data_IF_715410384772
#
_entry.id   IF_715410384772
#
_cell.length_a   1.000
_cell.length_b   1.000
_cell.length_c   1.000
_cell.angle_alpha   90.00
_cell.angle_beta   90.00
_cell.angle_gamma   90.00
#
_symmetry.space_group_name_H-M   'P 1'
#
loop_
_entity.id
_entity.type
_entity.pdbx_description
1 polymer ?
#
# COMPACT_ATOMS: atom_id res chain seq x y z
N UNK A 1 0.82 1.94 -20.56
CA UNK A 1 -0.61 2.19 -20.07
C UNK A 1 -1.77 2.22 -21.09
N UNK A 2 -2.36 1.04 -21.00
CA UNK A 2 -3.41 1.06 -22.09
C UNK A 2 -4.81 0.93 -21.31
N UNK A 3 -4.75 0.40 -20.19
CA UNK A 3 -5.54 -0.01 -19.87
C UNK A 3 -6.43 1.10 -19.08
N UNK A 4 -7.92 1.69 -19.29
CA UNK A 4 -8.75 2.61 -19.34
C UNK A 4 -8.60 3.06 -17.27
N UNK A 5 -9.14 1.94 -16.66
CA UNK A 5 -8.87 1.90 -14.86
C UNK A 5 -7.60 2.52 -14.81
N UNK A 6 -5.94 2.24 -15.19
CA UNK A 6 -4.81 2.83 -14.87
C UNK A 6 -4.82 3.93 -15.22
N UNK A 7 -4.92 4.38 -16.84
CA UNK A 7 -5.45 5.62 -17.12
C UNK A 7 -6.06 6.64 -16.00
N UNK A 8 -7.57 6.31 -15.59
CA UNK A 8 -8.20 7.17 -14.55
C UNK A 8 -7.55 6.94 -13.20
N UNK A 9 -6.87 6.28 -12.83
CA UNK A 9 -5.77 6.41 -11.73
C UNK A 9 -4.86 7.37 -11.67
N UNK A 10 -3.71 6.99 -12.96
CA UNK A 10 -2.93 8.14 -13.34
C UNK A 10 -3.04 9.07 -13.33
N UNK A 11 -4.50 9.71 -13.99
CA UNK A 11 -4.76 11.30 -14.18
C UNK A 11 -4.99 11.69 -12.94
N UNK A 12 -5.46 11.25 -12.45
CA UNK A 12 -6.37 11.41 -11.09
C UNK A 12 -5.16 11.56 -9.88
N UNK A 13 -4.32 10.88 -10.00
CA UNK A 13 -2.95 11.33 -9.13
C UNK A 13 -2.51 12.31 -9.68
N UNK A 14 -2.37 12.70 -11.09
CA UNK A 14 -1.66 13.65 -11.92
C UNK A 14 -2.33 15.21 -10.96
N UNK A 15 -3.90 15.03 -11.15
CA UNK A 15 -4.58 16.11 -10.61
C UNK A 15 -4.42 16.63 -9.22
N UNK A 16 -3.77 15.74 -8.25
CA UNK A 16 -3.80 16.00 -6.86
C UNK A 16 -2.29 15.87 -6.30
N UNK A 17 -2.29 16.90 -4.95
CA UNK A 17 -0.82 16.26 -4.35
C UNK A 17 -1.16 15.66 -2.51
N UNK A 18 -1.09 14.21 -3.73
CA UNK A 18 -1.18 13.68 -2.49
C UNK A 18 0.00 13.49 -1.75
N UNK A 19 -0.17 13.17 -0.52
CA UNK A 19 1.25 12.95 0.50
C UNK A 19 1.76 11.60 0.51
N UNK A 20 1.03 10.62 0.49
CA UNK A 20 0.94 9.27 0.63
C UNK A 20 -0.35 8.58 -0.15
N UNK A 21 0.36 7.24 -0.51
CA UNK A 21 -0.71 6.18 -1.21
C UNK A 21 -1.05 4.82 -0.62
N UNK A 22 -2.02 4.05 -0.57
CA UNK A 22 -1.78 3.09 0.04
C UNK A 22 -3.10 2.07 -0.99
N UNK A 23 -2.61 1.08 -1.69
CA UNK A 23 -3.00 0.50 -2.63
C UNK A 23 -3.10 -1.00 -2.10
N UNK A 24 -4.25 -1.55 -1.91
CA UNK A 24 -5.18 -2.33 -1.30
C UNK A 24 -5.35 -3.72 -2.28
N UNK A 25 -4.31 -4.78 -1.36
CA UNK A 25 -4.14 -6.06 -2.54
C UNK A 25 -4.69 -7.42 -1.12
N UNK A 26 -4.87 -8.43 -1.88
CA UNK A 26 -4.94 -9.57 -1.01
C UNK A 26 -3.85 -10.94 -1.78
N UNK A 27 -3.50 -11.13 -1.03
CA UNK A 27 -3.35 -11.62 0.70
C UNK A 27 -1.85 -11.99 1.39
N UNK A 28 -1.96 -12.35 2.72
CA UNK A 28 -0.55 -12.16 3.42
C UNK A 28 -0.20 -11.45 4.68
N UNK A 29 -1.32 -10.29 4.95
CA UNK A 29 -1.35 -9.64 6.27
C UNK A 29 0.29 -8.93 5.91
N UNK A 30 0.40 -8.40 5.42
CA UNK A 30 1.42 -7.65 4.95
C UNK A 30 1.93 -6.61 4.51
N UNK A 31 2.80 -5.35 4.80
CA UNK A 31 2.56 -3.74 4.08
C UNK A 31 4.01 -3.96 3.15
N UNK A 32 4.23 -3.42 2.14
CA UNK A 32 5.20 -3.41 1.09
C UNK A 32 5.28 -1.94 1.16
N UNK A 33 6.72 -1.83 1.71
CA UNK A 33 6.66 0.31 1.84
C UNK A 33 8.05 0.70 1.12
N UNK A 34 9.02 -0.35 -0.01
CA UNK A 34 9.78 0.25 -0.39
C UNK A 34 9.79 -0.08 -2.11
N UNK A 35 10.35 1.01 -2.99
CA UNK A 35 10.90 0.23 -4.22
C UNK A 35 11.95 0.86 -4.91
N UNK A 36 12.86 -0.57 -4.86
CA UNK A 36 14.10 0.14 -4.93
C UNK A 36 14.96 0.98 -4.52
N UNK A 37 15.94 1.43 -4.90
CA UNK A 37 16.88 2.39 -4.01
C UNK A 37 16.47 3.40 -4.21
N UNK A 38 14.79 3.99 -4.08
CA UNK A 38 14.10 5.04 -3.32
C UNK A 38 13.94 4.65 -2.40
N UNK A 39 13.84 6.09 -1.62
CA UNK A 39 13.51 6.36 -0.33
C UNK A 39 13.41 7.89 -0.06
N UNK A 40 11.96 7.92 -0.03
CA UNK A 40 11.54 8.80 0.36
C UNK A 40 11.53 8.75 2.16
N UNK A 41 11.76 10.30 2.17
CA UNK A 41 11.22 10.71 3.87
C UNK A 41 10.73 10.35 4.40
N UNK A 42 10.96 9.35 5.63
CA UNK A 42 9.92 9.01 6.62
C UNK A 42 8.71 7.58 6.18
N UNK A 43 8.84 6.91 5.12
CA UNK A 43 8.58 5.58 4.31
C UNK A 43 8.38 4.64 5.03
N UNK A 44 9.60 4.35 5.72
CA UNK A 44 9.96 3.43 6.73
C UNK A 44 8.98 3.74 7.94
N UNK A 45 9.03 4.56 8.94
CA UNK A 45 8.92 5.03 10.31
C UNK A 45 7.24 5.24 9.87
N UNK A 46 6.58 5.33 9.13
CA UNK A 46 5.17 5.67 8.48
C UNK A 46 4.76 3.86 8.55
N UNK A 47 5.78 3.22 7.80
CA UNK A 47 5.53 1.86 7.70
C UNK A 47 5.23 1.00 8.54
N UNK A 48 6.29 1.42 9.77
CA UNK A 48 6.02 0.70 10.80
C UNK A 48 4.76 1.19 11.92
N UNK A 49 4.62 2.28 11.62
CA UNK A 49 3.24 2.35 12.49
C UNK A 49 1.87 2.16 11.74
N UNK A 50 2.15 1.78 10.32
CA UNK A 50 0.97 1.32 10.15
C UNK A 50 1.12 -0.25 10.34
N UNK A 51 1.76 -0.88 10.63
CA UNK A 51 2.04 -2.59 10.96
C UNK A 51 1.75 -2.71 12.32
N UNK A 52 2.23 -1.50 13.32
CA UNK A 52 1.63 -1.69 14.83
C UNK A 52 0.63 -1.37 14.78
N UNK A 53 -0.14 -0.82 13.93
CA UNK A 53 -1.55 -0.37 14.24
C UNK A 53 -2.33 -1.60 14.09
N UNK A 54 -1.85 -2.45 12.87
CA UNK A 54 -3.12 -3.65 12.23
C UNK A 54 -2.24 -5.08 12.59
N UNK A 55 -1.21 -5.19 13.11
CA UNK A 55 -0.13 -5.96 13.17
C UNK A 55 0.25 -6.95 12.00
N UNK A 56 0.06 -6.03 11.07
CA UNK A 56 0.56 -6.82 9.90
C UNK A 56 2.11 -6.49 9.82
N UNK A 57 2.81 -7.36 8.40
CA UNK A 57 4.53 -7.45 9.13
C UNK A 57 4.84 -6.57 7.75
N UNK A 58 5.69 -5.21 8.57
CA UNK A 58 5.93 -4.38 7.57
C UNK A 58 7.32 -5.14 6.59
N UNK A 59 7.25 -5.82 5.39
CA UNK A 59 8.36 -6.51 5.05
C UNK A 59 8.94 -5.77 3.41
N UNK A 60 10.08 -6.20 3.38
CA UNK A 60 10.79 -5.81 2.03
C UNK A 60 10.03 -6.14 1.08
N UNK A 61 9.56 -5.45 -0.05
CA UNK A 61 8.83 -5.76 -1.47
C UNK A 61 9.80 -6.66 -2.12
N UNK A 62 9.38 -8.05 -2.31
CA UNK A 62 9.63 -8.79 -3.10
C UNK A 62 10.05 -8.25 -4.75
N UNK A 63 11.35 -8.62 -5.59
CA UNK A 63 11.55 -8.14 -6.97
C UNK A 63 10.42 -8.72 -7.33
N UNK A 64 9.66 -9.86 -7.59
CA UNK A 64 8.23 -10.50 -8.25
C UNK A 64 7.28 -9.73 -7.93
N UNK A 65 7.34 -8.98 -6.93
CA UNK A 65 5.80 -8.20 -6.63
C UNK A 65 6.35 -6.27 -6.23
N UNK A 66 7.33 -5.96 -7.52
CA UNK A 66 7.99 -4.90 -7.76
C UNK A 66 7.65 -4.70 -9.19
N UNK A 67 8.06 -3.59 -9.81
CA UNK A 67 7.89 -3.63 -11.17
C UNK A 67 6.12 -3.46 -11.97
N UNK A 68 6.10 -2.07 -12.05
CA UNK A 68 4.41 -1.41 -12.73
C UNK A 68 3.68 -1.56 -11.80
N UNK A 69 3.55 -1.55 -10.98
CA UNK A 69 2.40 -1.60 -9.47
C UNK A 69 1.96 0.39 -9.41
N UNK A 70 0.92 0.33 -8.93
CA UNK A 70 1.05 2.04 -8.79
C UNK A 70 1.63 2.80 -7.79
N UNK A 71 1.78 2.14 -6.56
CA UNK A 71 2.93 2.04 -5.41
C UNK A 71 4.01 2.47 -6.32
N UNK A 72 4.52 1.71 -6.82
CA UNK A 72 6.11 1.62 -7.13
C UNK A 72 6.23 2.95 -7.84
N UNK A 73 5.25 3.05 -8.93
CA UNK A 73 4.73 4.40 -9.77
C UNK A 73 4.94 5.94 -9.43
N UNK A 74 4.23 5.43 -8.31
CA UNK A 74 3.72 6.37 -6.96
C UNK A 74 5.27 7.10 -6.68
N UNK A 75 6.05 6.17 -5.87
CA UNK A 75 7.00 6.48 -5.13
C UNK A 75 8.51 6.90 -6.27
N UNK A 76 8.49 6.63 -7.39
CA UNK A 76 9.57 6.86 -8.41
C UNK A 76 9.06 8.02 -9.05
N UNK A 77 7.68 8.45 -9.27
CA UNK A 77 7.67 9.80 -10.00
C UNK A 77 7.45 11.23 -8.68
N UNK A 78 7.12 10.46 -7.55
CA UNK A 78 7.11 11.44 -6.29
C UNK A 78 8.03 11.78 -5.32
N UNK A 79 8.85 10.25 -4.97
CA UNK A 79 9.76 10.47 -3.97
C UNK A 79 8.72 10.59 -3.11
N UNK A 80 7.76 10.27 -2.52
CA UNK A 80 6.81 10.11 -1.55
C UNK A 80 6.87 9.04 -1.27
N UNK A 81 5.72 8.62 0.04
CA UNK A 81 5.67 7.44 0.63
C UNK A 81 4.31 6.73 0.01
N UNK A 82 4.70 5.26 -0.04
CA UNK A 82 3.74 4.48 -1.16
C UNK A 82 3.54 3.31 -0.35
N UNK A 83 2.19 2.61 -0.37
CA UNK A 83 2.38 1.16 0.50
C UNK A 83 1.38 0.39 -0.01
N UNK A 84 1.74 -0.89 -0.33
CA UNK A 84 0.55 -2.16 -0.72
C UNK A 84 0.74 -2.28 0.29
N UNK A 85 -0.83 -2.86 0.69
CA UNK A 85 -1.36 -3.57 2.09
C UNK A 85 -2.36 -4.66 1.19
N UNK A 86 -1.53 -6.26 1.80
CA UNK A 86 -1.90 -7.56 1.82
C UNK A 86 -2.69 -7.98 2.87
N UNK A 87 -4.21 -7.67 2.52
CA UNK A 87 -5.02 -7.87 3.90
C UNK A 87 -5.33 -9.14 3.93
N UNK A 88 -5.95 -9.73 4.78
CA UNK A 88 -6.28 -10.75 5.45
C UNK A 88 -4.79 -12.40 4.68
N UNK A 89 -5.63 -13.34 5.11
CA UNK A 89 -4.71 -14.25 4.64
C UNK A 89 -5.33 -15.98 4.40
N UNK A 90 -4.68 -16.55 3.73
CA UNK A 90 -5.54 -17.58 2.49
C UNK A 90 -5.02 -17.53 1.23
N UNK A 91 -6.17 -18.38 0.40
CA UNK A 91 -5.87 -17.93 -0.91
C UNK A 91 -7.25 -17.41 -1.70
N UNK A 92 -7.14 -16.76 -2.49
CA UNK A 92 -8.20 -16.15 -3.29
C UNK A 92 -8.75 -16.75 -3.82
N UNK A 93 -10.51 -16.79 -3.75
CA UNK A 93 -10.64 -15.48 -2.96
C UNK A 93 -10.96 -15.11 -1.60
N UNK A 94 -10.75 -14.85 -0.44
CA UNK A 94 -10.61 -14.71 0.59
C UNK A 94 -11.90 -14.80 1.34
N UNK A 95 -12.23 -15.92 2.25
CA UNK A 95 -13.81 -16.28 2.51
C UNK A 95 -14.57 -15.11 3.15
N UNK A 96 -15.51 -14.78 3.03
CA UNK A 96 -16.23 -13.48 3.65
C UNK A 96 -16.30 -13.14 4.86
N UNK A 97 -16.28 -14.34 5.75
CA UNK A 97 -16.10 -14.32 7.36
C UNK A 97 -14.83 -13.73 7.75
N UNK A 98 -13.54 -13.41 7.05
CA UNK A 98 -12.50 -12.68 7.27
C UNK A 98 -12.86 -11.33 7.17
N UNK A 99 -13.89 -10.75 7.10
CA UNK A 99 -14.33 -9.25 6.37
C UNK A 99 -14.23 -8.49 7.81
N UNK A 100 -14.64 -8.91 9.03
CA UNK A 100 -14.68 -8.39 9.98
C UNK A 100 -13.45 -7.91 10.77
N UNK A 101 -12.43 -9.27 10.90
CA UNK A 101 -11.23 -8.89 11.44
C UNK A 101 -10.37 -7.99 10.05
N UNK A 102 -10.39 -8.36 8.77
CA UNK A 102 -9.70 -7.60 8.04
C UNK A 102 -10.04 -6.07 8.05
N UNK A 103 -11.55 -6.08 8.54
CA UNK A 103 -11.59 -4.73 8.62
C UNK A 103 -11.44 -3.65 9.78
N UNK A 104 -11.08 -4.63 11.33
CA UNK A 104 -10.83 -4.20 12.23
C UNK A 104 -9.15 -3.84 12.23
N UNK A 105 -8.21 -4.89 11.62
CA UNK A 105 -6.86 -4.64 11.36
C UNK A 105 -6.38 -3.27 10.49
N UNK A 106 -7.39 -2.99 9.51
CA UNK A 106 -6.84 -1.88 8.54
C UNK A 106 -7.30 -0.48 9.45
N UNK A 107 -8.38 -0.18 10.25
CA UNK A 107 -8.87 0.70 11.12
C UNK A 107 -7.69 1.70 10.96
N UNK A 108 -6.96 1.57 11.58
CA UNK A 108 -5.14 1.92 12.12
C UNK A 108 -5.03 2.44 10.94
N UNK A 109 -4.82 1.78 10.04
CA UNK A 109 -3.78 1.67 8.88
C UNK A 109 -4.45 3.32 8.46
N UNK A 110 -6.28 3.35 8.03
CA UNK A 110 -6.75 4.23 7.19
C UNK A 110 -6.73 5.84 8.16
N UNK A 111 -6.68 5.58 9.39
CA UNK A 111 -6.68 6.27 10.50
C UNK A 111 -5.36 7.22 10.52
N UNK A 112 -4.06 6.35 10.48
CA UNK A 112 -2.88 6.70 10.84
C UNK A 112 -2.48 7.51 9.62
N UNK A 113 -2.76 7.17 8.14
CA UNK A 113 -2.29 7.38 6.58
C UNK A 113 -2.95 9.12 6.61
N UNK A 114 -4.19 9.23 7.09
CA UNK A 114 -4.79 10.80 7.19
C UNK A 114 -4.47 11.77 7.83
N UNK A 115 -3.46 11.18 8.89
CA UNK A 115 -2.91 12.28 9.41
C UNK A 115 -1.56 12.58 9.90
N UNK A 116 -0.79 11.28 8.80
CA UNK A 116 0.55 10.83 8.86
C UNK A 116 1.30 12.23 7.27
#
# INVERSE_FOLDING_TARGET
>A
MTEPESLAIYNFTLMHNFSLVLAYHTQGKEIYWQFQNYNPSNSFEIGQKLAESSGYLLAETPYNSSFAGFKDWFIQKYNKPGYTIESGIGENPLPITQFNEIYNDNLGILVLSALL
#
